data_IF_154731517431
#
_entry.id   IF_154731517431
#
_cell.length_a   1.000
_cell.length_b   1.000
_cell.length_c   1.000
_cell.angle_alpha   90.00
_cell.angle_beta   90.00
_cell.angle_gamma   90.00
#
_symmetry.space_group_name_H-M   'P 1'
#
loop_
_entity.id
_entity.type
_entity.pdbx_description
1 polymer ?
#
# COMPACT_ATOMS: atom_id res chain seq x y z
N UNK A 1 50.55 1.41 76.23
CA UNK A 1 51.25 1.75 75.34
C UNK A 1 51.06 2.07 73.85
N UNK A 2 51.04 3.25 73.81
CA UNK A 2 52.02 3.85 72.98
C UNK A 2 52.54 3.21 71.17
N UNK A 3 52.55 3.39 70.08
CA UNK A 3 52.62 4.95 69.75
C UNK A 3 52.01 5.05 67.90
N UNK A 4 51.77 6.27 67.42
CA UNK A 4 51.67 6.32 66.16
C UNK A 4 53.09 6.14 65.43
N UNK A 5 52.52 5.85 63.78
CA UNK A 5 52.92 6.88 62.92
C UNK A 5 52.74 6.45 61.55
N UNK A 6 51.88 7.79 60.94
CA UNK A 6 52.35 8.81 59.19
C UNK A 6 52.63 7.15 57.98
N UNK A 7 51.62 7.96 57.04
CA UNK A 7 51.80 8.20 56.21
C UNK A 7 52.27 7.28 54.40
N UNK A 8 51.94 7.08 53.59
CA UNK A 8 50.65 7.74 52.59
C UNK A 8 50.76 7.62 51.28
N UNK A 9 49.89 7.34 50.27
CA UNK A 9 49.77 7.50 48.53
C UNK A 9 48.07 7.23 48.35
N UNK A 10 47.95 8.36 48.24
CA UNK A 10 47.63 8.98 46.79
C UNK A 10 46.25 8.81 46.28
N UNK A 11 45.93 9.75 46.32
CA UNK A 11 44.17 10.30 45.56
C UNK A 11 44.44 10.01 44.65
N UNK A 12 42.92 9.62 43.45
CA UNK A 12 42.36 9.78 42.50
C UNK A 12 41.03 9.90 42.21
N UNK A 13 40.37 10.81 42.12
CA UNK A 13 38.75 11.22 42.36
C UNK A 13 38.00 10.84 40.90
N UNK A 14 36.76 10.46 40.81
CA UNK A 14 36.01 11.28 40.80
C UNK A 14 34.39 11.37 41.56
N UNK A 15 33.66 11.88 42.07
CA UNK A 15 32.25 12.69 41.64
C UNK A 15 31.64 11.88 41.63
N UNK A 16 30.23 11.87 41.83
CA UNK A 16 29.14 13.34 42.33
C UNK A 16 27.76 12.75 42.81
N UNK A 17 27.49 12.91 43.90
CA UNK A 17 26.10 12.93 44.48
C UNK A 17 25.59 14.00 46.01
N UNK A 18 24.29 14.34 45.28
CA UNK A 18 23.57 14.90 46.11
C UNK A 18 23.88 16.43 47.24
N UNK A 19 23.18 17.42 46.45
CA UNK A 19 23.03 18.18 47.60
C UNK A 19 21.45 18.88 46.78
N UNK A 20 20.25 19.25 47.98
CA UNK A 20 19.02 19.60 48.04
C UNK A 20 18.56 20.87 48.25
N UNK A 21 17.62 21.06 47.13
CA UNK A 21 16.79 22.07 47.61
C UNK A 21 16.82 23.53 47.96
N UNK A 22 16.59 24.50 47.25
CA UNK A 22 16.32 26.04 47.55
C UNK A 22 15.73 26.39 46.70
N UNK A 23 14.11 26.67 47.47
CA UNK A 23 13.35 27.67 46.52
C UNK A 23 13.18 29.13 46.03
N UNK A 24 12.98 29.31 44.93
CA UNK A 24 12.63 30.72 44.58
C UNK A 24 11.84 30.42 43.42
N UNK A 25 10.85 31.57 43.89
CA UNK A 25 9.54 31.73 42.74
C UNK A 25 9.71 32.21 41.88
N UNK A 26 10.09 32.09 40.76
CA UNK A 26 9.83 32.84 39.19
C UNK A 26 8.46 33.20 39.27
N UNK A 27 8.05 34.03 38.12
CA UNK A 27 6.45 34.58 37.95
C UNK A 27 6.78 33.09 36.10
N UNK A 28 5.55 32.83 36.48
CA UNK A 28 5.19 31.88 35.02
C UNK A 28 5.60 32.27 33.84
N UNK A 29 6.46 32.19 32.79
CA UNK A 29 5.77 32.56 31.34
C UNK A 29 4.75 31.53 30.70
N UNK A 30 4.29 32.62 30.14
CA UNK A 30 2.98 32.30 29.41
C UNK A 30 3.00 30.72 29.18
N UNK A 31 1.98 30.53 28.55
CA UNK A 31 2.28 28.76 27.84
C UNK A 31 2.38 29.14 25.99
N UNK A 32 3.53 28.34 25.96
CA UNK A 32 3.91 27.93 24.42
C UNK A 32 2.44 28.17 23.93
N UNK A 33 2.33 28.84 22.80
CA UNK A 33 1.44 28.98 21.67
C UNK A 33 1.20 27.40 21.33
N UNK A 34 0.06 26.80 21.31
CA UNK A 34 0.08 25.60 20.88
C UNK A 34 0.45 25.53 19.57
N UNK A 35 1.69 25.07 19.08
CA UNK A 35 2.06 24.34 17.72
C UNK A 35 0.84 24.01 17.13
N UNK A 36 0.95 24.15 16.18
CA UNK A 36 0.24 23.34 14.90
C UNK A 36 0.25 21.55 15.21
N UNK A 37 -0.78 20.93 15.48
CA UNK A 37 -0.52 19.49 15.37
C UNK A 37 -0.12 19.29 13.92
N UNK A 38 0.63 18.48 13.36
CA UNK A 38 1.07 18.03 12.41
C UNK A 38 -0.21 17.37 11.84
N UNK A 39 -0.78 17.88 10.86
CA UNK A 39 -1.78 17.43 10.11
C UNK A 39 -1.17 16.05 9.42
N UNK A 40 -1.54 14.77 9.71
CA UNK A 40 -1.62 13.97 8.96
C UNK A 40 -1.92 14.59 7.44
N UNK A 41 -0.70 14.27 7.20
CA UNK A 41 -1.01 15.01 4.92
C UNK A 41 -0.89 13.20 4.61
N UNK A 42 -2.17 12.96 4.57
CA UNK A 42 -2.36 12.55 3.31
C UNK A 42 -1.74 12.35 2.12
N UNK A 43 -1.04 11.81 2.29
CA UNK A 43 0.38 11.43 1.07
C UNK A 43 -0.25 10.90 -0.57
N UNK A 44 -2.05 10.97 -0.67
CA UNK A 44 -2.26 11.48 -1.60
C UNK A 44 -1.73 12.56 -2.87
N UNK A 45 -0.98 12.01 -3.35
CA UNK A 45 -0.55 13.17 -4.72
C UNK A 45 -1.84 14.73 -5.26
N UNK A 46 -1.83 15.61 -4.78
CA UNK A 46 -3.10 16.46 -5.47
C UNK A 46 -3.37 16.15 -7.05
N UNK A 47 -4.07 16.66 -7.50
CA UNK A 47 -4.95 16.20 -8.80
C UNK A 47 -3.49 16.63 -9.78
N UNK A 48 -3.13 18.21 -9.40
CA UNK A 48 -2.38 18.87 -10.05
C UNK A 48 -1.05 18.04 -10.38
N UNK A 49 -0.91 17.66 -9.20
CA UNK A 49 0.76 16.90 -9.07
C UNK A 49 0.53 15.32 -10.31
N UNK A 50 -0.82 14.77 -9.93
CA UNK A 50 -0.98 13.88 -10.24
C UNK A 50 -0.87 13.95 -12.07
N UNK A 51 -1.18 15.05 -12.58
CA UNK A 51 -1.20 15.69 -13.86
C UNK A 51 0.17 15.47 -14.35
N UNK A 52 0.82 16.62 -13.72
CA UNK A 52 2.47 17.04 -13.46
C UNK A 52 3.21 15.24 -13.90
N UNK A 53 3.05 14.91 -12.78
CA UNK A 53 3.43 13.24 -13.21
C UNK A 53 3.14 12.16 -14.18
N UNK A 54 1.89 12.40 -14.91
CA UNK A 54 1.62 11.38 -15.55
C UNK A 54 2.35 11.71 -16.57
N UNK A 55 2.13 13.05 -17.20
CA UNK A 55 2.62 14.32 -18.58
C UNK A 55 3.98 13.72 -18.48
N UNK A 56 4.92 13.50 -17.53
CA UNK A 56 6.55 13.43 -17.25
C UNK A 56 6.43 11.73 -17.56
N UNK A 57 5.95 10.80 -17.03
CA UNK A 57 5.66 9.19 -17.72
C UNK A 57 5.46 8.95 -18.84
N UNK A 58 4.83 9.81 -19.48
CA UNK A 58 4.21 9.83 -21.12
C UNK A 58 5.09 10.04 -21.67
N UNK A 59 5.84 11.38 -21.62
CA UNK A 59 7.22 11.70 -22.26
C UNK A 59 8.34 11.24 -22.11
N UNK A 60 8.90 10.69 -21.10
CA UNK A 60 9.90 9.41 -20.66
C UNK A 60 9.54 7.85 -21.78
N UNK A 61 8.81 7.64 -21.53
CA UNK A 61 8.69 6.53 -23.02
C UNK A 61 8.64 7.08 -23.83
N UNK A 62 8.63 7.68 -24.56
CA UNK A 62 9.20 8.50 -26.33
C UNK A 62 10.39 7.67 -26.40
N UNK A 63 9.88 6.96 -27.76
CA UNK A 63 11.43 6.61 -28.04
C UNK A 63 12.32 7.64 -28.69
N UNK A 64 13.91 7.79 -29.09
CA UNK A 64 14.83 9.07 -29.59
C UNK A 64 14.48 8.67 -31.01
N UNK A 65 13.56 9.05 -31.47
CA UNK A 65 13.01 9.60 -33.18
C UNK A 65 12.59 11.19 -33.13
N UNK A 66 13.17 11.51 -34.37
CA UNK A 66 13.12 13.23 -34.64
C UNK A 66 11.54 13.19 -34.84
N UNK A 67 10.56 12.05 -35.54
CA UNK A 67 9.05 11.69 -35.84
C UNK A 67 8.92 12.70 -34.06
N UNK A 68 9.24 12.15 -32.97
CA UNK A 68 8.65 12.73 -31.66
C UNK A 68 8.93 14.23 -30.95
N UNK A 69 9.76 14.87 -32.20
CA UNK A 69 10.30 16.25 -31.72
C UNK A 69 9.02 17.21 -31.48
N UNK A 70 9.00 17.89 -30.55
CA UNK A 70 7.74 18.87 -30.79
C UNK A 70 6.80 18.41 -30.12
N UNK A 71 6.42 17.22 -29.45
CA UNK A 71 5.30 16.76 -29.23
C UNK A 71 5.32 17.83 -27.83
N UNK A 72 3.64 18.17 -27.78
CA UNK A 72 2.67 18.42 -26.48
C UNK A 72 2.06 17.30 -25.74
N UNK A 73 1.87 17.45 -24.43
CA UNK A 73 1.34 16.55 -23.38
C UNK A 73 0.32 17.65 -22.79
N UNK A 74 -1.15 16.76 -22.80
CA UNK A 74 -2.39 17.47 -21.65
C UNK A 74 -2.71 16.63 -20.91
N UNK A 75 -2.63 16.82 -19.60
CA UNK A 75 -3.02 15.53 -18.97
C UNK A 75 -4.41 16.37 -18.12
N UNK A 76 -5.61 15.10 -18.57
CA UNK A 76 -7.28 15.56 -17.57
C UNK A 76 -7.59 14.11 -16.87
N UNK A 77 -7.85 14.71 -15.19
CA UNK A 77 -8.00 13.96 -14.23
C UNK A 77 -9.37 13.30 -14.63
N UNK A 78 -9.46 12.05 -14.40
CA UNK A 78 -10.57 10.92 -14.95
C UNK A 78 -11.39 10.91 -13.69
N UNK A 79 -10.28 10.30 -12.80
CA UNK A 79 -11.18 9.94 -11.34
C UNK A 79 -9.77 10.19 -10.25
N UNK A 80 -9.92 9.35 -8.90
CA UNK A 80 -9.32 9.32 -8.18
C UNK A 80 -8.12 8.67 -8.05
N UNK A 81 -8.35 7.22 -8.87
CA UNK A 81 -7.31 6.63 -9.60
C UNK A 81 -6.23 6.88 -11.26
N UNK A 82 -7.03 7.68 -11.99
CA UNK A 82 -6.45 7.89 -13.19
C UNK A 82 -6.44 9.59 -14.02
N UNK A 83 -5.31 9.09 -14.57
CA UNK A 83 -5.11 10.75 -15.29
C UNK A 83 -5.01 10.19 -16.67
N UNK A 84 -5.74 10.87 -17.73
CA UNK A 84 -5.50 10.90 -19.25
C UNK A 84 -4.99 11.79 -19.83
N UNK A 85 -3.78 11.39 -20.80
CA UNK A 85 -2.82 12.65 -21.30
C UNK A 85 -2.66 12.27 -22.65
N UNK A 86 -3.48 13.17 -23.38
CA UNK A 86 -3.51 13.92 -24.67
C UNK A 86 -1.97 14.07 -25.36
N UNK A 87 -1.74 13.28 -26.49
CA UNK A 87 -0.71 13.21 -27.24
C UNK A 87 -0.74 14.36 -28.41
N UNK A 88 -0.32 15.33 -28.61
CA UNK A 88 -0.07 16.08 -29.75
C UNK A 88 1.13 15.58 -30.64
N UNK A 89 1.09 15.76 -31.95
CA UNK A 89 2.27 15.68 -33.08
C UNK A 89 2.60 17.76 -32.91
N UNK A 90 3.84 17.91 -32.94
CA UNK A 90 4.66 19.36 -33.55
C UNK A 90 3.99 19.47 -34.73
N UNK A 91 4.61 20.75 -35.49
CA UNK A 91 4.20 21.12 -36.99
C UNK A 91 5.52 19.84 -37.93
N UNK A 92 4.57 20.02 -38.43
CA UNK A 92 5.04 18.46 -39.69
C UNK A 92 4.99 16.99 -39.05
N UNK A 93 4.86 16.88 -37.83
CA UNK A 93 4.93 15.25 -37.08
C UNK A 93 3.60 15.29 -37.71
N UNK A 94 3.45 13.31 -37.34
CA UNK A 94 1.84 12.61 -37.37
C UNK A 94 1.94 12.28 -39.11
N UNK A 95 1.42 11.02 -39.35
CA UNK A 95 0.40 10.70 -40.35
C UNK A 95 -0.05 11.89 -41.04
N UNK A 96 0.17 12.27 -42.36
CA UNK A 96 -0.33 13.30 -43.05
C UNK A 96 0.64 14.85 -43.05
N UNK A 97 1.69 14.99 -41.98
CA UNK A 97 2.30 15.70 -42.20
C UNK A 97 1.75 17.52 -42.35
N UNK A 98 0.39 17.30 -41.74
CA UNK A 98 0.12 18.93 -41.35
C UNK A 98 0.73 20.39 -41.26
N UNK A 99 0.79 21.23 -41.12
CA UNK A 99 1.50 22.34 -40.82
C UNK A 99 0.83 22.48 -39.48
N UNK A 100 -0.02 22.16 -39.11
CA UNK A 100 -0.25 22.61 -37.86
C UNK A 100 -0.10 21.19 -36.26
N UNK A 101 0.56 20.09 -37.07
CA UNK A 101 0.44 19.20 -36.38
C UNK A 101 -0.97 18.05 -36.56
N UNK A 102 -0.52 17.44 -35.13
CA UNK A 102 -2.28 16.17 -35.28
C UNK A 102 -1.87 15.57 -34.05
N UNK A 103 -3.11 14.82 -33.78
CA UNK A 103 -3.55 14.24 -32.25
C UNK A 103 -2.85 12.80 -32.64
N UNK A 104 -2.14 12.54 -31.65
CA UNK A 104 -1.25 11.50 -31.58
C UNK A 104 -1.78 9.97 -30.62
N UNK A 105 -2.67 10.57 -30.34
CA UNK A 105 -3.73 10.01 -29.40
C UNK A 105 -3.70 10.04 -27.78
N UNK A 106 -3.88 9.22 -26.86
CA UNK A 106 -3.77 9.23 -25.22
C UNK A 106 -3.45 8.64 -24.97
N UNK A 107 -3.07 8.46 -23.79
CA UNK A 107 -2.62 7.46 -22.49
C UNK A 107 -3.43 7.64 -21.43
N UNK A 108 -3.81 6.36 -20.88
CA UNK A 108 -3.89 6.37 -19.40
C UNK A 108 -3.13 6.41 -18.51
N UNK A 109 -3.02 7.05 -17.09
CA UNK A 109 -1.90 6.73 -15.84
C UNK A 109 -2.48 6.36 -14.78
N UNK A 110 -2.13 5.50 -14.46
CA UNK A 110 -3.07 4.85 -13.11
C UNK A 110 -1.98 5.11 -12.15
N UNK A 111 -2.83 5.39 -10.86
CA UNK A 111 -2.26 6.14 -9.30
C UNK A 111 -2.71 4.79 -8.86
N UNK A 112 -1.75 4.64 -7.50
CA UNK A 112 -0.72 5.27 -7.17
C UNK A 112 0.43 4.34 -7.61
N UNK A 113 0.31 3.41 -8.67
CA UNK A 113 1.46 2.29 -8.99
C UNK A 113 2.07 3.14 -9.92
N UNK A 114 2.24 4.52 -10.89
CA UNK A 114 2.70 4.83 -11.96
C UNK A 114 2.63 4.57 -13.49
N UNK A 115 1.47 3.18 -13.60
CA UNK A 115 1.28 2.37 -14.72
C UNK A 115 1.32 3.35 -15.72
N UNK A 116 1.92 3.02 -16.70
CA UNK A 116 1.16 3.61 -18.38
C UNK A 116 0.17 2.56 -18.96
N UNK A 117 -0.97 2.88 -19.23
CA UNK A 117 -1.67 2.10 -20.47
C UNK A 117 -0.64 2.34 -21.92
N UNK A 118 -1.62 0.98 -22.71
CA UNK A 118 -1.67 0.89 -24.31
C UNK A 118 -2.04 2.59 -24.75
N UNK A 119 -1.06 2.99 -25.67
CA UNK A 119 -1.33 4.50 -26.68
C UNK A 119 -2.59 3.97 -27.34
N UNK A 120 -3.51 4.99 -27.07
CA UNK A 120 -5.29 4.74 -27.97
C UNK A 120 -4.98 5.76 -28.81
N UNK A 121 -5.80 5.48 -29.87
CA UNK A 121 -6.60 6.57 -31.36
C UNK A 121 -7.39 8.09 -30.31
N UNK A 122 -7.22 8.80 -30.67
CA UNK A 122 -8.39 9.69 -30.48
C UNK A 122 -7.73 10.71 -29.29
N UNK A 123 -8.74 11.49 -28.49
CA UNK A 123 -8.19 12.57 -27.61
C UNK A 123 -8.63 11.88 -26.29
N UNK A 124 -8.54 12.38 -25.11
CA UNK A 124 -9.16 12.35 -23.67
C UNK A 124 -10.36 12.76 -23.66
N UNK A 125 -10.74 13.27 -24.43
CA UNK A 125 -12.33 13.69 -24.73
C UNK A 125 -13.35 13.03 -24.87
N UNK A 126 -12.25 11.67 -25.88
CA UNK A 126 -13.22 10.65 -26.24
C UNK A 126 -13.00 9.63 -25.27
N UNK A 127 -12.14 9.81 -24.53
CA UNK A 127 -11.99 8.61 -23.52
C UNK A 127 -13.42 8.23 -23.31
N UNK A 128 -14.18 7.13 -23.25
CA UNK A 128 -15.41 6.34 -22.53
C UNK A 128 -14.29 5.66 -22.15
N UNK A 129 -14.68 5.29 -20.17
CA UNK A 129 -13.60 4.94 -19.41
C UNK A 129 -14.45 3.35 -20.34
N UNK A 130 -13.60 2.20 -20.22
CA UNK A 130 -14.37 0.95 -20.51
C UNK A 130 -14.99 0.75 -19.56
N UNK A 131 -16.41 0.57 -19.87
CA UNK A 131 -16.74 0.38 -18.34
C UNK A 131 -16.13 -1.11 -17.82
N UNK A 132 -15.71 -0.70 -16.66
CA UNK A 132 -14.93 -1.70 -15.75
C UNK A 132 -16.22 -3.34 -15.64
N UNK A 133 -16.34 -4.00 -16.50
CA UNK A 133 -17.20 -4.78 -16.87
C UNK A 133 -17.21 -5.35 -15.49
N UNK A 134 -19.01 -4.96 -14.99
CA UNK A 134 -18.82 -4.98 -13.07
C UNK A 134 -18.72 -6.09 -12.60
N UNK A 135 -17.13 -6.18 -11.71
CA UNK A 135 -16.16 -7.26 -12.05
C UNK A 135 -17.20 -8.79 -12.20
N UNK A 136 -16.69 -8.73 -13.20
CA UNK A 136 -17.51 -10.36 -13.47
C UNK A 136 -18.13 -11.56 -12.17
N UNK A 137 -18.64 -11.19 -12.25
CA UNK A 137 -19.77 -11.75 -11.27
C UNK A 137 -18.90 -12.78 -10.61
N UNK A 138 -18.41 -12.66 -9.09
CA UNK A 138 -17.26 -14.21 -9.22
C UNK A 138 -18.75 -15.19 -8.80
N UNK A 139 -18.62 -16.30 -9.71
CA UNK A 139 -19.54 -17.72 -9.55
C UNK A 139 -19.10 -17.97 -8.04
N UNK A 140 -19.86 -17.96 -7.00
CA UNK A 140 -19.89 -18.71 -5.68
C UNK A 140 -20.71 -19.49 -6.03
N UNK A 141 -20.79 -20.61 -5.28
CA UNK A 141 -21.47 -21.86 -5.60
C UNK A 141 -22.39 -21.83 -4.38
N UNK A 142 -23.92 -22.08 -4.51
CA UNK A 142 -24.84 -21.65 -3.37
C UNK A 142 -25.25 -22.35 -2.64
N UNK A 143 -24.01 -23.70 -2.25
CA UNK A 143 -23.89 -23.98 -0.48
C UNK A 143 -22.90 -23.34 0.53
N UNK A 144 -22.21 -22.34 -0.61
CA UNK A 144 -20.69 -21.27 0.70
C UNK A 144 -21.74 -20.48 0.28
N UNK A 145 -22.30 -20.04 -0.67
CA UNK A 145 -23.09 -18.20 -0.26
C UNK A 145 -23.53 -17.62 0.94
N UNK A 146 -24.14 -18.61 1.57
CA UNK A 146 -24.80 -18.15 3.10
C UNK A 146 -23.26 -18.66 4.07
N UNK A 147 -22.10 -18.53 3.85
CA UNK A 147 -21.13 -19.15 5.32
C UNK A 147 -20.32 -18.20 5.59
N UNK A 148 -20.51 -17.76 7.00
CA UNK A 148 -20.28 -16.54 7.64
C UNK A 148 -18.78 -16.50 7.32
N UNK A 149 -18.28 -17.50 7.06
CA UNK A 149 -16.19 -17.29 6.51
C UNK A 149 -16.22 -17.07 4.95
N UNK A 150 -17.18 -16.99 4.39
CA UNK A 150 -17.19 -16.78 3.16
C UNK A 150 -16.26 -15.07 3.02
N UNK A 151 -15.31 -15.03 1.70
CA UNK A 151 -15.02 -13.68 1.78
C UNK A 151 -14.50 -13.98 -0.09
N UNK A 152 -14.91 -13.00 -0.43
CA UNK A 152 -15.40 -12.61 -2.31
C UNK A 152 -14.05 -11.58 -1.99
N UNK A 153 -13.36 -11.44 -3.73
CA UNK A 153 -12.01 -10.94 -3.85
C UNK A 153 -12.67 -9.38 -4.15
N UNK A 154 -14.07 -8.86 -4.87
CA UNK A 154 -15.48 -8.02 -5.08
C UNK A 154 -14.81 -7.06 -4.10
N UNK A 155 -15.73 -7.61 -2.85
CA UNK A 155 -15.69 -7.14 -1.34
C UNK A 155 -14.52 -6.43 -1.02
N UNK A 156 -13.13 -6.65 -1.08
CA UNK A 156 -11.61 -6.04 -0.93
C UNK A 156 -11.01 -5.47 -2.15
N UNK A 157 -11.56 -5.37 -3.59
CA UNK A 157 -10.93 -4.94 -4.52
C UNK A 157 -9.35 -5.15 -4.78
N UNK A 158 -8.71 -4.01 -4.91
CA UNK A 158 -7.24 -4.12 -4.72
C UNK A 158 -6.60 -4.38 -3.46
N UNK A 159 -7.34 -4.10 -2.45
CA UNK A 159 -6.83 -5.23 -1.32
C UNK A 159 -6.96 -6.30 -1.26
N UNK A 160 -7.48 -7.50 -2.21
CA UNK A 160 -7.57 -9.06 -1.59
C UNK A 160 -6.39 -9.32 -2.06
N UNK A 161 -5.44 -10.36 -0.70
CA UNK A 161 -4.71 -10.67 -0.82
C UNK A 161 -4.52 -12.58 -1.38
N UNK A 162 -5.37 -12.72 -2.13
CA UNK A 162 -5.25 -14.08 -2.63
C UNK A 162 -5.32 -13.70 -3.75
N UNK A 163 -4.34 -14.98 -4.80
CA UNK A 163 -4.82 -15.06 -6.18
C UNK A 163 -5.82 -15.95 -6.76
N UNK A 164 -6.92 -15.98 -5.86
CA UNK A 164 -8.22 -17.09 -6.21
C UNK A 164 -9.39 -16.18 -5.60
N UNK A 165 -10.64 -16.14 -6.59
CA UNK A 165 -11.71 -15.00 -6.65
C UNK A 165 -12.52 -14.91 -4.79
N UNK A 166 -12.49 -16.10 -4.37
CA UNK A 166 -13.11 -16.74 -3.00
C UNK A 166 -12.25 -17.70 -1.91
N UNK A 167 -12.87 -17.65 -0.90
CA UNK A 167 -12.53 -18.56 0.33
C UNK A 167 -13.40 -18.68 1.26
N UNK A 168 -13.30 -19.38 1.91
CA UNK A 168 -13.91 -20.09 3.36
C UNK A 168 -13.02 -20.05 4.01
N UNK A 169 -13.34 -18.91 4.72
CA UNK A 169 -12.36 -19.04 6.44
C UNK A 169 -13.02 -19.54 7.06
N UNK A 170 -12.23 -20.46 8.53
CA UNK A 170 -13.26 -21.00 9.50
C UNK A 170 -11.83 -20.77 10.52
N UNK A 171 -12.39 -21.03 11.89
CA UNK A 171 -11.60 -21.20 13.17
C UNK A 171 -11.82 -22.53 13.39
N UNK A 172 -11.19 -23.50 13.92
CA UNK A 172 -10.92 -24.18 15.13
C UNK A 172 -10.19 -24.16 16.17
N UNK A 173 -10.26 -24.26 17.33
CA UNK A 173 -10.20 -24.25 18.65
C UNK A 173 -9.08 -25.09 18.89
N UNK A 174 -7.45 -25.48 19.69
CA UNK A 174 -7.37 -26.65 20.07
C UNK A 174 -6.18 -26.29 21.07
N UNK A 175 -6.59 -27.11 22.27
CA UNK A 175 -6.23 -27.15 23.84
C UNK A 175 -4.32 -27.50 23.60
N UNK A 176 -3.23 -27.07 23.54
CA UNK A 176 -2.16 -27.16 23.62
C UNK A 176 -1.62 -26.61 24.97
N UNK A 177 -0.60 -27.44 25.75
CA UNK A 177 0.34 -26.64 26.62
C UNK A 177 -1.06 -25.86 27.61
N UNK A 178 -1.94 -26.36 28.48
CA UNK A 178 -3.18 -25.56 28.81
C UNK A 178 -4.04 -24.31 28.60
N UNK A 179 -3.49 -24.42 27.02
CA UNK A 179 -3.85 -22.96 26.00
C UNK A 179 -4.97 -22.69 25.11
N UNK A 180 -5.83 -22.42 25.23
CA UNK A 180 -6.52 -22.39 23.99
C UNK A 180 -5.85 -21.87 22.42
N UNK A 181 -5.74 -22.29 21.59
CA UNK A 181 -5.20 -21.88 20.76
C UNK A 181 -6.08 -21.79 19.19
N UNK A 182 -6.48 -20.38 18.78
CA UNK A 182 -7.55 -20.26 17.44
C UNK A 182 -6.64 -20.72 16.60
N UNK A 183 -7.12 -21.64 15.18
CA UNK A 183 -6.24 -22.13 14.27
C UNK A 183 -7.19 -21.21 13.21
N UNK A 184 -6.71 -20.45 12.35
CA UNK A 184 -7.55 -19.93 11.01
C UNK A 184 -6.88 -20.31 9.87
N UNK A 185 -7.72 -21.29 9.56
CA UNK A 185 -7.60 -22.09 7.93
C UNK A 185 -8.77 -21.11 7.00
N UNK A 186 -8.37 -21.62 5.78
CA UNK A 186 -9.29 -21.44 4.95
C UNK A 186 -9.36 -22.60 3.72
N UNK A 187 -10.20 -22.86 2.97
CA UNK A 187 -10.83 -23.29 2.02
C UNK A 187 -10.73 -22.76 0.84
N UNK A 188 -10.21 -23.10 -0.40
CA UNK A 188 -10.25 -22.64 -2.08
C UNK A 188 -11.47 -23.19 -2.53
N UNK A 189 -11.57 -22.56 -3.78
CA UNK A 189 -12.79 -22.87 -4.51
C UNK A 189 -12.80 -24.92 -5.45
N UNK A 190 -10.93 -24.76 -5.32
CA UNK A 190 -10.66 -26.23 -5.87
C UNK A 190 -10.48 -27.40 -4.78
N UNK A 191 -11.14 -26.87 -3.56
CA UNK A 191 -10.82 -27.66 -1.95
C UNK A 191 -9.92 -27.90 -1.42
N UNK A 192 -9.00 -27.51 -2.16
CA UNK A 192 -7.17 -26.95 -1.25
C UNK A 192 -7.76 -26.37 -0.13
N UNK A 193 -7.22 -26.72 0.92
CA UNK A 193 -7.44 -26.42 2.77
C UNK A 193 -5.66 -25.36 2.79
N UNK A 194 -5.85 -24.44 3.29
CA UNK A 194 -4.43 -23.48 4.09
C UNK A 194 -4.80 -23.61 5.43
N UNK A 195 -3.00 -23.33 6.05
CA UNK A 195 -2.93 -22.36 7.54
C UNK A 195 -3.05 -21.31 6.88
N UNK A 196 -3.71 -20.42 7.67
CA UNK A 196 -3.85 -18.56 7.42
C UNK A 196 -2.72 -18.03 8.25
N UNK A 197 -2.89 -18.55 9.52
CA UNK A 197 -1.69 -17.61 11.01
C UNK A 197 -1.15 -18.71 11.25
N UNK A 198 -0.01 -18.07 12.10
CA UNK A 198 0.95 -18.59 12.04
C UNK A 198 0.59 -20.10 13.44
N UNK A 199 -0.38 -19.41 14.34
CA UNK A 199 -1.15 -20.70 15.13
C UNK A 199 -1.25 -22.56 14.39
N UNK A 200 -2.29 -21.88 13.29
CA UNK A 200 -2.59 -23.24 12.45
C UNK A 200 -1.66 -23.60 11.78
N UNK A 201 -0.68 -23.17 11.35
CA UNK A 201 0.81 -23.30 10.42
C UNK A 201 1.80 -24.23 11.12
N UNK A 202 1.93 -23.89 12.75
CA UNK A 202 2.18 -24.25 13.65
C UNK A 202 1.93 -25.35 14.35
N UNK A 203 0.18 -25.63 14.25
CA UNK A 203 -0.52 -26.25 15.25
C UNK A 203 -1.37 -27.79 13.84
N UNK A 204 -1.70 -27.61 12.97
CA UNK A 204 -2.16 -28.15 12.10
C UNK A 204 -0.79 -28.53 10.85
N UNK A 205 -1.45 -29.72 10.19
CA UNK A 205 -1.06 -30.66 8.99
C UNK A 205 -1.11 -29.91 7.92
N UNK A 206 -1.67 -28.72 7.81
CA UNK A 206 -2.19 -28.08 6.20
C UNK A 206 -0.78 -26.95 6.02
N UNK A 207 -0.84 -27.43 4.46
CA UNK A 207 -0.35 -26.43 3.91
C UNK A 207 0.04 -24.71 4.40
N UNK A 208 1.09 -24.01 4.41
CA UNK A 208 1.32 -22.80 4.53
C UNK A 208 0.38 -21.98 3.05
N UNK A 209 -0.33 -20.88 3.33
CA UNK A 209 -0.85 -20.12 2.19
C UNK A 209 -0.10 -19.51 1.30
N UNK A 210 1.35 -19.29 1.58
CA UNK A 210 2.15 -18.79 0.31
C UNK A 210 1.75 -19.39 -0.98
N UNK A 211 1.25 -20.36 -1.62
CA UNK A 211 0.77 -20.74 -3.29
C UNK A 211 -0.27 -19.56 -3.43
N UNK A 212 -0.77 -19.50 -2.71
CA UNK A 212 -2.50 -18.53 -3.23
C UNK A 212 -2.08 -16.94 -2.66
N UNK A 213 -0.60 -16.82 -1.87
CA UNK A 213 -0.79 -15.55 -1.58
C UNK A 213 -0.42 -14.32 -2.56
N UNK A 214 -1.58 -13.49 -2.65
CA UNK A 214 -0.66 -12.58 -3.91
C UNK A 214 0.61 -11.87 -3.67
N UNK A 215 1.69 -11.69 -4.78
CA UNK A 215 2.40 -10.31 -4.22
C UNK A 215 1.71 -8.92 -4.49
N UNK A 216 2.42 -8.19 -3.68
CA UNK A 216 2.84 -6.72 -3.60
C UNK A 216 2.78 -5.69 -5.26
N UNK A 217 1.65 -5.36 -5.32
CA UNK A 217 2.06 -5.08 -6.88
C UNK A 217 3.05 -3.60 -6.66
N UNK A 218 2.87 -3.10 -5.55
CA UNK A 218 3.66 -1.82 -5.34
C UNK A 218 4.73 -1.78 -5.12
N UNK A 219 5.65 -3.00 -4.25
CA UNK A 219 6.69 -3.97 -3.31
C UNK A 219 6.38 -5.14 -3.70
N UNK A 220 8.23 -4.57 -5.17
CA UNK A 220 8.59 -6.51 -5.28
C UNK A 220 9.45 -7.05 -4.20
N UNK A 221 9.24 -8.20 -4.44
CA UNK A 221 9.23 -9.37 -2.97
C UNK A 221 8.41 -9.32 -2.06
N UNK A 222 7.53 -8.34 -2.00
CA UNK A 222 6.23 -7.91 -0.86
C UNK A 222 5.54 -8.78 -1.01
N UNK A 223 4.37 -9.28 0.02
CA UNK A 223 2.93 -10.03 -0.26
C UNK A 223 2.12 -8.73 -0.08
N UNK A 224 0.89 -9.01 -0.33
CA UNK A 224 -0.27 -8.40 -0.01
C UNK A 224 -0.95 -8.54 1.55
N UNK A 225 -0.93 -7.26 2.23
CA UNK A 225 -1.40 -7.47 3.90
C UNK A 225 -2.41 -9.01 3.55
N UNK A 226 -2.12 -9.63 4.69
CA UNK A 226 -3.17 -11.21 4.60
C UNK A 226 -3.77 -10.61 6.31
N UNK A 227 -3.74 -9.42 6.99
CA UNK A 227 -4.53 -9.27 7.74
C UNK A 227 -6.02 -9.35 8.07
N UNK A 228 -6.44 -8.77 6.88
CA UNK A 228 -8.14 -8.72 6.48
C UNK A 228 -8.62 -10.25 7.00
N UNK A 229 -7.94 -11.19 6.33
CA UNK A 229 -8.19 -12.47 6.24
C UNK A 229 -8.62 -13.34 7.55
N UNK A 230 -7.12 -12.96 8.27
CA UNK A 230 -6.78 -13.09 9.26
C UNK A 230 -7.97 -12.93 10.56
N UNK A 231 -8.33 -11.68 10.36
CA UNK A 231 -9.22 -11.09 11.36
C UNK A 231 -10.33 -11.59 11.03
N UNK A 232 -10.65 -11.86 9.99
CA UNK A 232 -12.43 -12.15 9.72
C UNK A 232 -12.17 -14.03 9.99
N UNK A 233 -11.67 -14.49 9.72
CA UNK A 233 -11.15 -15.95 10.59
C UNK A 233 -10.93 -15.47 11.68
N UNK A 234 -10.25 -15.01 12.73
CA UNK A 234 -10.13 -15.46 14.10
C UNK A 234 -11.93 -14.36 15.18
N UNK A 235 -12.45 -13.71 14.05
CA UNK A 235 -14.07 -13.40 14.38
C UNK A 235 -14.74 -14.78 14.41
N UNK A 236 -14.67 -15.77 14.12
CA UNK A 236 -15.37 -16.68 14.31
C UNK A 236 -15.16 -17.99 15.21
N UNK A 237 -14.40 -17.45 16.10
CA UNK A 237 -13.80 -18.87 17.30
C UNK A 237 -14.38 -18.70 18.28
#
# INVERSE_FOLDING_TARGET
MHVANTSAALIWTFALAVLLSGCSSAPEPAPPSASPTPTVADSSLSDMERVERAQQLVKDELPDAPIWEGMTFAGVVLDEAAVCVDRNWGPGGGPGETEAGGVAGYVIVTFPSDTLGEPQEGTCADYAPAEEEPGKAIDVPADVKNNPGLLVSTDFGVDWPLTVPYVVVRCEEKIADGRTLQLVMLDTPDGTAYAVNGTARDHSDLPDIFPIWSANPDVDGLKVDISPVIDAGLALC
#
